data_IF_457054591066
#
_entry.id   IF_457054591066
#
_cell.length_a   1.000
_cell.length_b   1.000
_cell.length_c   1.000
_cell.angle_alpha   90.00
_cell.angle_beta   90.00
_cell.angle_gamma   90.00
#
_symmetry.space_group_name_H-M   'P 1'
#
loop_
_entity.id
_entity.type
_entity.pdbx_description
1 polymer ?
#
# COMPACT_ATOMS: atom_id res chain seq x y z
N UNK A 1 11.28 -5.10 12.97
CA UNK A 1 11.13 -6.50 11.90
C UNK A 1 10.12 -5.16 10.97
N UNK A 2 9.83 -5.88 9.63
CA UNK A 2 9.06 -5.74 9.10
C UNK A 2 7.69 -6.18 8.53
N UNK A 3 6.90 -6.07 8.73
CA UNK A 3 5.47 -6.97 8.76
C UNK A 3 4.96 -7.79 7.60
N UNK A 4 3.70 -9.00 7.74
CA UNK A 4 4.15 -9.23 6.40
C UNK A 4 3.55 -8.77 5.46
N UNK A 5 3.70 -8.51 4.33
CA UNK A 5 3.74 -7.50 3.15
C UNK A 5 2.40 -7.61 2.48
N UNK A 6 1.90 -6.27 1.88
CA UNK A 6 0.61 -6.43 1.04
C UNK A 6 0.61 -7.69 0.40
N UNK A 7 -0.60 -7.92 0.04
CA UNK A 7 -0.84 -9.21 -1.79
C UNK A 7 -1.26 -8.40 -2.39
N UNK A 8 -0.88 -8.67 -3.65
CA UNK A 8 -1.59 -7.64 -5.02
C UNK A 8 -2.80 -7.59 -5.20
N UNK A 9 -3.59 -6.81 -5.56
CA UNK A 9 -4.53 -6.79 -5.95
C UNK A 9 -4.69 -6.83 -8.08
N UNK A 10 -5.67 -7.36 -8.84
CA UNK A 10 -5.94 -6.94 -9.96
C UNK A 10 -4.87 -7.74 -10.78
N UNK A 11 -4.40 -7.67 -12.35
CA UNK A 11 -3.95 -7.78 -12.65
C UNK A 11 -2.52 -7.24 -13.33
N UNK A 12 -1.21 -7.53 -13.89
CA UNK A 12 -0.20 -6.84 -13.47
C UNK A 12 -0.38 -5.52 -14.59
N UNK A 13 0.05 -4.33 -14.38
CA UNK A 13 -0.16 -3.17 -14.70
C UNK A 13 0.89 -3.14 -15.94
N UNK A 14 0.32 -1.64 -16.79
CA UNK A 14 1.44 -1.36 -17.81
C UNK A 14 2.21 -0.60 -17.00
N UNK A 15 3.32 -0.54 -17.98
CA UNK A 15 4.69 0.77 -17.34
C UNK A 15 4.07 1.63 -17.06
N UNK A 16 4.50 2.51 -16.01
CA UNK A 16 4.00 4.09 -15.43
C UNK A 16 5.11 4.43 -16.16
N UNK A 17 5.22 6.05 -17.24
CA UNK A 17 6.45 6.96 -17.31
C UNK A 17 5.89 7.97 -16.54
N UNK A 18 6.73 8.66 -15.66
CA UNK A 18 5.99 9.93 -15.57
C UNK A 18 6.99 11.30 -15.80
N UNK A 19 6.08 12.26 -16.42
CA UNK A 19 6.51 13.62 -16.59
C UNK A 19 7.76 14.06 -15.43
N UNK A 20 8.29 15.29 -15.52
CA UNK A 20 8.64 16.18 -14.24
C UNK A 20 7.33 16.88 -13.60
N UNK A 21 7.26 16.76 -12.49
CA UNK A 21 6.27 16.95 -11.96
C UNK A 21 4.90 16.28 -12.23
N UNK A 22 4.55 15.33 -12.62
CA UNK A 22 3.41 14.16 -12.24
C UNK A 22 3.65 13.36 -11.56
N UNK A 23 2.56 12.59 -10.80
CA UNK A 23 2.63 12.16 -9.69
C UNK A 23 1.81 10.38 -10.45
N UNK A 24 2.11 9.25 -9.74
CA UNK A 24 1.77 7.71 -9.74
C UNK A 24 1.14 7.62 -8.26
N UNK A 25 0.02 6.92 -8.27
CA UNK A 25 -0.65 6.41 -7.26
C UNK A 25 -1.05 4.81 -7.41
N UNK A 26 -0.59 4.22 -6.48
CA UNK A 26 -1.54 2.86 -5.89
C UNK A 26 -2.31 2.86 -4.53
N UNK A 27 -3.46 2.22 -4.44
CA UNK A 27 -4.26 2.22 -3.40
C UNK A 27 -4.59 1.03 -2.60
N UNK A 28 -4.17 1.23 -1.40
CA UNK A 28 -3.59 0.12 -0.19
C UNK A 28 -5.05 0.00 1.04
N UNK A 29 -5.51 -1.18 0.62
CA UNK A 29 -6.88 -1.39 0.94
C UNK A 29 -6.56 -2.29 2.35
N UNK A 30 -7.39 -1.82 3.30
CA UNK A 30 -7.62 -2.55 4.73
C UNK A 30 -8.89 -2.68 5.00
N UNK A 31 -9.37 -3.56 5.92
CA UNK A 31 -10.92 -3.66 6.22
C UNK A 31 -10.57 -2.73 8.04
N UNK A 32 -12.11 -1.94 8.07
CA UNK A 32 -12.26 -1.43 8.98
C UNK A 32 -12.24 -2.27 10.31
N UNK A 33 -11.93 -1.83 11.51
CA UNK A 33 -11.99 -1.97 13.10
C UNK A 33 -13.84 -2.59 12.90
N UNK A 34 -13.61 -3.60 13.43
CA UNK A 34 -15.37 -4.11 13.67
C UNK A 34 -16.19 -5.08 12.43
N UNK A 35 -15.11 -4.95 10.76
CA UNK A 35 -15.82 -5.50 10.05
C UNK A 35 -15.86 -7.37 9.95
N UNK A 36 -14.62 -7.75 10.98
CA UNK A 36 -14.37 -8.82 10.27
C UNK A 36 -14.30 -9.57 12.08
N UNK A 37 -14.06 -10.71 12.27
CA UNK A 37 -14.15 -11.31 14.17
C UNK A 37 -12.52 -11.56 13.81
N UNK A 38 -11.77 -11.06 12.92
CA UNK A 38 -10.32 -11.46 12.69
C UNK A 38 -9.52 -9.75 13.64
N UNK A 39 -9.30 -9.78 14.58
CA UNK A 39 -8.47 -8.42 15.37
C UNK A 39 -7.94 -7.51 14.63
N UNK A 40 -7.56 -6.61 15.00
CA UNK A 40 -6.59 -5.58 14.16
C UNK A 40 -5.06 -6.17 14.12
N UNK A 41 -4.22 -5.64 13.54
CA UNK A 41 -2.78 -6.06 13.74
C UNK A 41 -2.14 -4.86 14.86
N UNK A 42 -1.13 -5.61 15.33
CA UNK A 42 -0.54 -4.03 16.28
C UNK A 42 -0.70 -2.99 15.53
N UNK A 43 -0.91 -1.45 16.05
CA UNK A 43 -0.53 -0.52 15.06
C UNK A 43 1.17 -0.15 15.01
N UNK A 44 1.64 0.66 13.62
CA UNK A 44 2.32 0.56 12.75
C UNK A 44 2.64 2.30 12.88
N UNK A 45 3.97 2.28 13.40
CA UNK A 45 4.34 3.78 12.98
C UNK A 45 5.05 4.25 12.05
N UNK A 46 4.87 3.03 10.85
CA UNK A 46 5.99 3.40 9.66
C UNK A 46 5.46 2.65 8.97
N UNK A 47 5.47 2.89 7.29
CA UNK A 47 4.84 2.22 5.94
C UNK A 47 5.81 2.11 5.20
N UNK A 48 6.08 1.13 5.17
CA UNK A 48 7.60 0.99 4.15
C UNK A 48 6.70 0.17 2.41
N UNK A 49 7.35 1.66 1.39
CA UNK A 49 6.15 0.90 0.24
C UNK A 49 7.80 0.94 -1.02
N UNK A 50 7.84 -0.06 -1.25
CA UNK A 50 9.02 -0.13 -2.76
C UNK A 50 8.52 -0.33 -3.99
N UNK A 51 8.70 0.78 -4.54
CA UNK A 51 8.62 0.97 -5.97
C UNK A 51 8.42 0.08 -7.16
N UNK A 52 8.22 -0.07 -7.98
CA UNK A 52 8.18 -1.11 -9.57
C UNK A 52 9.35 -0.90 -9.35
N UNK A 53 10.05 -1.82 -9.71
CA UNK A 53 11.53 -1.88 -9.89
C UNK A 53 12.73 -1.64 -9.24
N UNK A 54 11.83 -0.64 -7.94
CA UNK A 54 13.04 -0.26 -6.94
C UNK A 54 13.13 -1.50 -5.60
N UNK A 55 14.63 -1.82 -5.15
CA UNK A 55 14.69 -2.21 -3.79
C UNK A 55 14.52 -1.22 -2.45
N UNK A 56 14.90 -0.04 -2.85
CA UNK A 56 15.15 1.15 -1.83
C UNK A 56 13.61 1.68 -1.39
N UNK A 57 13.25 1.43 0.05
CA UNK A 57 11.97 1.67 0.04
C UNK A 57 11.43 3.61 0.42
N UNK A 58 10.41 3.84 0.02
CA UNK A 58 10.02 4.81 0.41
C UNK A 58 9.18 4.47 1.73
N UNK A 59 9.87 5.66 2.59
CA UNK A 59 9.30 5.48 4.26
C UNK A 59 8.05 6.26 4.49
N UNK A 60 7.17 6.28 5.17
CA UNK A 60 6.09 7.02 5.55
C UNK A 60 6.10 6.79 6.99
N UNK A 61 6.05 8.09 7.55
CA UNK A 61 4.95 7.94 8.73
C UNK A 61 3.69 8.12 9.29
N UNK A 62 2.87 7.00 9.12
CA UNK A 62 1.67 7.09 8.99
C UNK A 62 0.76 5.96 10.15
N UNK A 63 0.41 7.46 11.09
CA UNK A 63 -0.95 6.58 12.08
C UNK A 63 -1.56 5.96 11.95
N UNK A 64 -2.84 6.30 11.32
CA UNK A 64 -4.11 6.03 10.48
C UNK A 64 -4.18 4.85 10.07
N UNK A 65 -3.29 4.05 9.45
CA UNK A 65 -3.14 2.42 8.08
C UNK A 65 -3.31 2.39 9.21
N UNK A 66 -4.25 1.52 9.78
CA UNK A 66 -4.46 -0.05 10.83
C UNK A 66 -5.17 -0.83 9.83
N UNK A 67 -4.10 -2.00 9.80
CA UNK A 67 -4.63 -3.25 9.08
C UNK A 67 -5.56 -4.57 9.77
N UNK A 68 -6.87 -4.48 9.84
CA UNK A 68 -7.95 -5.24 10.49
C UNK A 68 -8.38 -6.37 9.63
N UNK A 69 -8.14 -7.66 10.21
CA UNK A 69 -8.52 -8.39 9.55
C UNK A 69 -7.75 -9.20 8.82
N UNK A 70 -8.27 -10.03 7.75
CA UNK A 70 -6.97 -10.73 6.83
C UNK A 70 -6.99 -9.68 5.24
N UNK A 71 -7.51 -8.47 5.27
CA UNK A 71 -7.35 -7.26 4.56
C UNK A 71 -5.79 -6.59 4.47
N UNK A 72 -5.22 -7.05 3.51
CA UNK A 72 -4.24 -6.42 3.16
C UNK A 72 -3.70 -6.22 2.14
N UNK A 73 -3.82 -5.39 0.93
CA UNK A 73 -3.94 -5.53 -0.56
C UNK A 73 -3.41 -4.00 -1.11
N UNK A 74 -2.54 -4.32 -2.26
CA UNK A 74 -2.44 -2.99 -2.78
C UNK A 74 -2.46 -3.17 -4.47
N UNK A 75 -3.38 -2.20 -4.90
CA UNK A 75 -3.39 -2.15 -6.33
C UNK A 75 -2.51 -2.37 -6.98
N UNK A 76 -2.43 -2.09 -8.51
CA UNK A 76 -1.74 -1.96 -9.44
C UNK A 76 -1.03 -0.14 -9.73
N UNK A 77 0.14 -0.02 -9.79
CA UNK A 77 0.58 1.53 -10.26
C UNK A 77 -0.11 2.44 -10.82
N UNK A 78 -0.75 3.17 -10.56
CA UNK A 78 -1.39 4.23 -12.03
C UNK A 78 -1.08 5.50 -11.87
N UNK A 79 -0.80 6.26 -13.15
CA UNK A 79 -0.46 7.82 -13.31
C UNK A 79 -1.70 8.46 -12.29
N UNK A 80 -1.38 9.40 -11.66
CA UNK A 80 -2.06 10.13 -11.02
C UNK A 80 -3.12 11.06 -12.01
N UNK A 81 -4.30 11.37 -11.77
CA UNK A 81 -4.71 12.25 -12.66
C UNK A 81 -4.40 13.63 -12.38
N UNK A 82 -4.39 14.86 -13.08
CA UNK A 82 -3.54 15.87 -12.66
C UNK A 82 -5.21 17.01 -12.65
#
# INVERSE_FOLDING_TARGET
AVGAPATREGASGAAVTLAPGAAAHATLHTANQGVSDSGCRARHDLLKVYPPGSTEPLTLRDDRVRVCGDTFAVTTMKTSAS
#
